data_IF_484530547365
#
_entry.id   IF_484530547365
#
_cell.length_a   1.000
_cell.length_b   1.000
_cell.length_c   1.000
_cell.angle_alpha   90.00
_cell.angle_beta   90.00
_cell.angle_gamma   90.00
#
_symmetry.space_group_name_H-M   'P 1'
#
loop_
_entity.id
_entity.type
_entity.pdbx_description
1 polymer ?
#
# COMPACT_ATOMS: atom_id res chain seq x y z
N UNK A 1 -12.83 62.18 10.76
CA UNK A 1 -12.72 61.05 9.52
C UNK A 1 -12.10 59.72 10.52
N UNK A 2 -13.48 58.81 10.43
CA UNK A 2 -13.14 57.14 11.23
C UNK A 2 -12.54 56.51 9.71
N UNK A 3 -10.95 56.33 9.77
CA UNK A 3 -10.51 55.73 8.82
C UNK A 3 -11.02 53.96 9.92
N UNK A 4 -11.45 53.39 9.26
CA UNK A 4 -11.78 52.13 10.34
C UNK A 4 -10.22 51.37 10.31
N UNK A 5 -9.28 50.57 11.00
CA UNK A 5 -8.94 49.81 10.88
C UNK A 5 -9.47 48.53 11.26
N UNK A 6 -9.98 48.13 9.70
CA UNK A 6 -10.25 46.61 9.71
C UNK A 6 -9.00 45.30 10.02
N UNK A 7 -9.35 45.48 11.11
CA UNK A 7 -8.20 43.72 11.64
C UNK A 7 -8.26 42.43 10.95
N UNK A 8 -7.44 42.56 9.68
CA UNK A 8 -7.85 41.67 8.86
C UNK A 8 -7.16 40.68 9.73
N UNK A 9 -8.20 39.38 9.76
CA UNK A 9 -8.01 38.56 11.08
C UNK A 9 -6.94 37.86 11.02
N UNK A 10 -6.08 37.47 11.66
CA UNK A 10 -4.76 36.97 11.75
C UNK A 10 -4.49 35.58 11.17
N UNK A 11 -5.51 35.42 11.00
CA UNK A 11 -5.48 33.57 10.72
C UNK A 11 -7.24 33.10 9.66
N UNK A 12 -7.00 33.81 8.66
CA UNK A 12 -7.49 33.30 8.00
C UNK A 12 -7.23 32.28 6.90
N UNK A 13 -8.02 31.45 6.04
CA UNK A 13 -7.64 30.23 5.52
C UNK A 13 -6.71 30.58 4.15
N UNK A 14 -6.92 31.78 3.36
CA UNK A 14 -6.16 32.65 2.72
C UNK A 14 -4.52 32.73 3.46
N UNK A 15 -4.63 33.28 4.34
CA UNK A 15 -3.55 34.03 5.15
C UNK A 15 -2.61 32.59 6.02
N UNK A 16 -2.75 31.62 6.32
CA UNK A 16 -2.70 30.32 6.75
C UNK A 16 -1.66 29.62 5.44
N UNK A 17 -2.43 29.32 4.17
CA UNK A 17 -2.11 29.05 3.26
C UNK A 17 -0.95 29.74 2.47
N UNK A 18 -1.09 31.17 2.87
CA UNK A 18 0.17 31.86 1.94
C UNK A 18 1.27 31.78 2.92
N UNK A 19 1.28 31.63 4.24
CA UNK A 19 2.14 31.56 5.31
C UNK A 19 2.73 30.06 5.07
N UNK A 20 2.41 28.79 4.96
CA UNK A 20 2.50 27.80 4.78
C UNK A 20 3.32 27.33 3.02
N UNK A 21 3.32 27.83 1.89
CA UNK A 21 3.65 27.80 0.90
C UNK A 21 5.01 28.57 0.59
N UNK A 22 5.42 29.41 1.97
CA UNK A 22 6.46 29.61 1.50
C UNK A 22 7.52 28.65 2.19
N UNK A 23 7.39 26.95 3.32
CA UNK A 23 7.86 26.40 3.67
C UNK A 23 7.76 24.94 3.09
N UNK A 24 6.57 24.83 2.42
CA UNK A 24 5.81 23.71 1.63
C UNK A 24 5.53 23.55 0.53
N UNK A 25 5.44 22.30 -0.50
CA UNK A 25 4.50 22.78 -1.73
C UNK A 25 2.97 23.67 -1.24
N UNK A 26 2.25 23.71 -2.10
CA UNK A 26 0.94 24.85 -1.41
C UNK A 26 0.29 23.55 -1.68
N UNK A 27 0.21 22.48 -2.53
CA UNK A 27 -0.66 21.21 -2.29
C UNK A 27 -1.02 20.21 -0.89
N UNK A 28 0.51 20.58 -0.34
CA UNK A 28 0.52 19.66 0.79
C UNK A 28 -0.13 20.57 1.98
N UNK A 29 0.43 21.79 1.68
CA UNK A 29 -0.43 22.92 2.76
C UNK A 29 -2.24 22.87 3.07
N UNK A 30 -2.61 23.03 1.71
CA UNK A 30 -4.18 22.58 1.39
C UNK A 30 -4.65 21.48 2.01
N UNK A 31 -3.34 20.49 1.81
CA UNK A 31 -4.03 19.07 2.31
C UNK A 31 -4.24 18.93 4.03
N UNK A 32 -3.23 19.50 4.59
CA UNK A 32 -3.13 19.51 5.80
C UNK A 32 -3.96 20.65 6.66
N UNK A 33 -4.30 21.39 6.29
CA UNK A 33 -5.13 23.08 6.68
C UNK A 33 -6.53 21.94 6.62
N UNK A 34 -7.03 21.07 5.47
CA UNK A 34 -8.73 20.89 5.35
C UNK A 34 -8.34 19.55 6.22
N UNK A 35 -7.58 18.82 6.18
CA UNK A 35 -7.35 17.93 7.18
C UNK A 35 -7.29 18.11 8.79
N UNK A 36 -6.67 19.42 9.23
CA UNK A 36 -7.34 20.11 10.22
C UNK A 36 -8.61 20.46 10.43
N UNK A 37 -9.17 20.91 9.38
CA UNK A 37 -11.09 21.82 9.74
C UNK A 37 -11.88 20.44 9.73
N UNK A 38 -11.23 19.62 8.99
CA UNK A 38 -12.27 18.33 8.46
C UNK A 38 -13.21 18.38 7.10
N UNK A 39 -12.39 19.67 6.36
CA UNK A 39 -13.26 19.89 5.41
C UNK A 39 -12.52 19.89 4.13
N UNK A 40 -12.89 19.78 2.94
CA UNK A 40 -12.80 19.26 1.98
C UNK A 40 -11.66 20.55 1.16
N UNK A 41 -10.96 19.92 -0.02
CA UNK A 41 -9.98 21.33 -0.84
C UNK A 41 -10.73 22.33 -0.92
N UNK A 42 -12.05 22.33 -1.82
CA UNK A 42 -13.30 23.05 -2.46
C UNK A 42 -13.21 24.42 -1.19
N UNK A 43 -14.32 23.63 0.16
CA UNK A 43 -14.33 24.53 0.61
C UNK A 43 -13.31 25.06 0.97
N UNK A 44 -11.79 25.09 1.44
CA UNK A 44 -10.99 26.22 1.34
C UNK A 44 -10.86 27.48 0.63
N UNK A 45 -10.75 26.44 -0.79
CA UNK A 45 -10.96 27.53 -2.31
C UNK A 45 -12.02 28.63 -2.01
N UNK A 46 -13.48 28.19 -1.43
CA UNK A 46 -14.35 28.79 -1.54
C UNK A 46 -14.70 29.95 -0.33
N UNK A 47 -13.48 29.54 0.16
CA UNK A 47 -13.92 29.76 1.88
C UNK A 47 -12.76 30.86 2.51
N UNK A 48 -12.12 31.62 1.41
CA UNK A 48 -10.59 32.21 1.70
C UNK A 48 -10.63 33.00 2.79
N UNK A 49 -11.66 34.15 3.05
CA UNK A 49 -11.81 34.68 4.11
C UNK A 49 -12.23 33.71 5.32
N UNK A 50 -12.43 33.06 5.75
CA UNK A 50 -13.28 32.08 6.81
C UNK A 50 -12.21 32.22 7.76
N UNK A 51 -12.10 32.67 8.93
CA UNK A 51 -11.31 32.69 10.62
C UNK A 51 -11.19 31.02 10.96
N UNK A 52 -10.29 31.11 11.48
CA UNK A 52 -9.64 29.75 12.03
C UNK A 52 -9.88 29.52 13.03
N UNK A 53 -10.45 29.18 14.16
CA UNK A 53 -10.01 29.27 15.50
C UNK A 53 -8.63 28.72 16.46
N UNK A 54 -7.97 29.46 17.11
CA UNK A 54 -6.62 29.41 17.58
C UNK A 54 -6.04 28.10 17.79
N UNK A 55 -7.17 26.62 18.25
CA UNK A 55 -6.92 25.43 18.71
C UNK A 55 -6.40 24.52 17.32
N UNK A 56 -7.22 24.93 15.93
CA UNK A 56 -7.07 24.49 14.92
C UNK A 56 -5.39 25.32 14.15
N UNK A 57 -5.22 26.71 14.49
CA UNK A 57 -4.10 27.03 13.92
C UNK A 57 -2.81 26.59 14.29
N UNK A 58 -2.83 26.00 15.92
CA UNK A 58 -1.83 25.56 16.39
C UNK A 58 -1.70 24.19 16.02
N UNK A 59 -2.65 23.00 15.86
CA UNK A 59 -2.51 22.23 15.23
C UNK A 59 -1.56 22.19 13.92
N UNK A 60 -2.45 23.00 13.10
CA UNK A 60 -1.65 23.25 11.64
C UNK A 60 -0.51 23.51 11.64
N UNK A 61 -0.28 24.42 12.12
CA UNK A 61 1.30 24.66 12.76
C UNK A 61 2.06 23.75 13.18
N UNK A 62 1.73 22.91 14.05
CA UNK A 62 2.57 21.53 14.53
C UNK A 62 2.77 20.61 13.58
N UNK A 63 1.51 20.62 12.45
CA UNK A 63 1.50 19.62 11.08
C UNK A 63 2.82 20.20 10.11
N UNK A 64 2.58 21.27 9.80
CA UNK A 64 3.35 22.10 8.99
C UNK A 64 5.10 22.12 9.48
N UNK A 65 5.37 21.88 10.78
CA UNK A 65 6.73 21.94 11.42
C UNK A 65 7.33 20.32 11.11
N UNK A 66 6.65 19.42 11.15
CA UNK A 66 6.42 18.24 10.96
C UNK A 66 6.56 17.92 9.36
N UNK A 67 5.77 18.45 8.60
CA UNK A 67 6.18 18.01 7.23
C UNK A 67 7.28 18.72 6.68
N UNK A 68 7.82 19.86 7.44
CA UNK A 68 8.86 20.62 6.72
C UNK A 68 10.17 19.97 7.36
N UNK A 69 9.70 19.04 8.51
CA UNK A 69 10.76 18.14 8.65
C UNK A 69 11.15 16.72 8.33
N UNK A 70 10.55 16.60 6.90
CA UNK A 70 10.25 15.44 6.08
C UNK A 70 9.61 14.36 6.45
N UNK A 71 8.63 14.23 7.13
CA UNK A 71 7.44 13.72 7.68
C UNK A 71 6.78 12.96 6.30
N UNK A 72 6.06 12.12 5.98
CA UNK A 72 5.20 12.03 4.78
C UNK A 72 3.34 12.71 5.17
N UNK A 73 2.96 13.64 4.09
CA UNK A 73 1.72 13.71 4.16
C UNK A 73 0.62 12.65 4.82
N UNK A 74 1.05 11.70 4.52
CA UNK A 74 -0.25 10.58 4.38
C UNK A 74 0.07 10.09 6.24
N UNK A 75 1.64 10.25 6.61
CA UNK A 75 1.00 9.92 8.28
C UNK A 75 0.58 11.21 9.06
N UNK A 76 0.47 12.36 8.07
CA UNK A 76 0.26 13.76 9.31
C UNK A 76 -0.90 13.50 8.83
N UNK A 77 -1.93 13.27 8.00
CA UNK A 77 -3.16 13.03 7.66
C UNK A 77 -3.82 11.75 7.97
N UNK A 78 -3.14 10.96 8.51
CA UNK A 78 -3.33 9.63 8.60
C UNK A 78 -3.83 8.66 7.35
N UNK A 79 -3.77 9.31 6.25
CA UNK A 79 -4.99 8.78 5.48
C UNK A 79 -4.42 8.38 3.87
N UNK A 80 -4.43 7.44 3.37
CA UNK A 80 -3.72 7.28 1.82
C UNK A 80 -4.78 7.09 0.78
N UNK A 81 -4.96 7.63 -0.35
CA UNK A 81 -6.18 7.23 -1.34
C UNK A 81 -5.03 6.34 -2.23
N UNK A 82 -5.77 5.10 -2.66
CA UNK A 82 -5.35 4.03 -3.31
C UNK A 82 -6.30 3.31 -4.04
N UNK A 83 -6.09 2.75 -5.39
CA UNK A 83 -6.94 2.02 -5.93
C UNK A 83 -9.00 3.13 -5.91
N UNK A 84 -8.95 4.35 -5.80
CA UNK A 84 -10.22 4.45 -5.40
C UNK A 84 -10.63 4.74 -4.49
N UNK A 85 -9.93 4.07 -3.11
CA UNK A 85 -10.92 3.62 -1.76
C UNK A 85 -9.58 4.54 -1.23
N UNK A 86 -9.92 5.14 0.31
CA UNK A 86 -9.42 5.68 1.42
C UNK A 86 -9.07 4.87 2.51
N UNK A 87 -7.20 4.58 2.96
CA UNK A 87 -6.91 3.76 3.68
C UNK A 87 -6.10 4.74 4.37
N UNK A 88 -6.63 4.21 5.82
CA UNK A 88 -5.99 4.66 7.16
C UNK A 88 -4.23 3.97 7.13
N UNK A 89 -3.17 4.91 7.37
CA UNK A 89 -1.99 4.36 7.53
C UNK A 89 -1.30 5.19 8.76
N UNK A 90 -0.05 4.89 8.97
CA UNK A 90 0.89 5.48 9.74
C UNK A 90 2.02 5.02 9.52
N UNK A 91 3.27 5.19 10.83
CA UNK A 91 4.42 4.81 11.11
C UNK A 91 4.83 3.24 11.02
N UNK A 92 3.80 1.93 11.34
CA UNK A 92 4.01 0.99 11.22
C UNK A 92 3.37 -0.03 9.76
N UNK A 93 3.04 0.97 8.51
CA UNK A 93 2.94 0.20 7.29
C UNK A 93 3.24 0.98 5.91
N UNK A 94 3.65 0.11 5.33
CA UNK A 94 4.19 1.14 4.21
C UNK A 94 3.21 1.76 3.51
N UNK A 95 3.24 3.06 3.25
CA UNK A 95 2.33 4.31 2.46
C UNK A 95 2.31 3.56 0.84
N UNK A 96 0.95 2.98 0.44
CA UNK A 96 0.51 2.95 -0.37
C UNK A 96 0.73 3.46 -1.27
N UNK A 97 1.63 3.38 -2.87
CA UNK A 97 2.09 3.79 -3.96
C UNK A 97 1.29 3.10 -4.84
N UNK A 98 1.40 4.31 -6.20
CA UNK A 98 0.18 3.99 -7.28
C UNK A 98 1.10 2.82 -8.25
N UNK A 99 2.20 2.99 -8.23
CA UNK A 99 3.12 1.28 -9.08
C UNK A 99 2.19 0.08 -8.36
N UNK A 100 2.01 0.36 -6.89
CA UNK A 100 1.42 -1.51 -6.30
C UNK A 100 0.10 -1.36 -7.25
N UNK A 101 -1.04 -0.14 -7.31
CA UNK A 101 -2.37 -0.75 -8.58
C UNK A 101 -1.95 -1.76 -9.63
N UNK A 102 -0.76 -1.80 -10.48
CA UNK A 102 -0.65 -2.56 -11.64
C UNK A 102 -0.43 -3.84 -10.91
N UNK A 103 -0.67 -4.30 -9.80
CA UNK A 103 -0.69 -5.48 -8.98
C UNK A 103 -2.26 -6.28 -9.01
N UNK A 104 -2.88 -5.39 -8.50
CA UNK A 104 -4.40 -4.84 -8.16
C UNK A 104 -5.15 -5.18 -9.50
N UNK A 105 -4.52 -4.66 -10.86
CA UNK A 105 -5.31 -4.57 -12.14
C UNK A 105 -4.84 -6.23 -12.27
N UNK A 106 -3.31 -6.77 -12.06
CA UNK A 106 -3.41 -7.77 -12.89
C UNK A 106 -3.99 -9.21 -12.17
N UNK A 107 -4.60 -8.82 -10.87
CA UNK A 107 -5.30 -9.91 -10.31
C UNK A 107 -6.33 -10.00 -10.67
N UNK A 108 -7.51 -8.68 -10.28
CA UNK A 108 -8.73 -8.63 -11.27
C UNK A 108 -8.40 -8.85 -12.83
N UNK A 109 -7.79 -8.32 -13.29
CA UNK A 109 -8.38 -9.03 -14.78
C UNK A 109 -7.74 -10.50 -14.88
N UNK A 110 -7.01 -11.08 -14.14
CA UNK A 110 -7.01 -12.84 -14.68
C UNK A 110 -8.53 -13.16 -13.97
N UNK A 111 -8.99 -12.60 -12.54
CA UNK A 111 -10.20 -12.84 -12.28
C UNK A 111 -11.04 -12.39 -13.10
N UNK A 112 -11.45 -11.49 -14.05
CA UNK A 112 -12.25 -11.62 -15.26
C UNK A 112 -12.21 -12.59 -16.03
N UNK A 113 -10.51 -12.98 -16.37
CA UNK A 113 -10.81 -14.14 -17.53
C UNK A 113 -11.57 -15.54 -17.32
N UNK A 114 -11.44 -15.90 -15.41
CA UNK A 114 -11.26 -16.67 -15.59
C UNK A 114 -12.67 -17.24 -14.69
N UNK A 115 -13.90 -16.64 -14.84
CA UNK A 115 -15.07 -16.48 -14.23
C UNK A 115 -15.90 -17.87 -14.70
N UNK A 116 -15.96 -18.92 -14.06
CA UNK A 116 -16.43 -19.85 -13.70
C UNK A 116 -17.31 -20.20 -12.55
N UNK A 117 -17.12 -19.24 -11.75
CA UNK A 117 -18.01 -19.30 -10.11
C UNK A 117 -17.35 -19.82 -9.78
N UNK A 118 -16.06 -20.24 -9.75
CA UNK A 118 -15.61 -21.24 -8.70
C UNK A 118 -14.84 -20.43 -7.29
N UNK A 119 -14.57 -21.00 -5.97
CA UNK A 119 -14.29 -20.40 -4.96
C UNK A 119 -12.65 -20.15 -5.38
N UNK A 120 -12.00 -19.02 -5.16
CA UNK A 120 -10.43 -18.91 -4.59
C UNK A 120 -10.06 -18.34 -3.79
N UNK A 121 -9.09 -18.43 -3.20
CA UNK A 121 -8.04 -18.06 -1.99
C UNK A 121 -7.30 -17.19 -2.26
N UNK A 122 -7.66 -16.03 -2.04
CA UNK A 122 -6.28 -14.87 -2.02
C UNK A 122 -5.62 -14.81 -0.69
N UNK A 123 -4.15 -14.59 -0.78
CA UNK A 123 -3.56 -14.55 0.12
C UNK A 123 -2.43 -13.09 0.16
N UNK A 124 -2.69 -12.66 0.73
CA UNK A 124 -1.76 -10.97 0.66
C UNK A 124 -0.68 -11.18 1.79
N UNK A 125 0.85 -10.80 1.15
CA UNK A 125 1.84 -11.77 2.15
C UNK A 125 2.43 -10.48 2.18
N UNK A 126 2.73 -9.68 3.64
CA UNK A 126 3.10 -8.76 4.27
C UNK A 126 2.07 -7.25 3.61
N UNK A 127 0.82 -7.52 4.31
CA UNK A 127 -0.16 -7.01 3.99
C UNK A 127 -0.37 -5.36 4.23
N UNK A 128 0.97 -5.18 5.40
CA UNK A 128 1.40 -3.36 6.07
C UNK A 128 -0.61 -2.81 6.11
N UNK A 129 -0.65 -2.42 5.45
CA UNK A 129 -2.25 -1.39 5.37
C UNK A 129 -3.55 -2.52 4.68
N UNK A 130 -3.72 -3.47 4.61
CA UNK A 130 -4.60 -4.28 3.88
C UNK A 130 -4.67 -3.68 2.53
N UNK A 131 -4.18 -2.55 1.59
CA UNK A 131 -4.95 -2.01 0.29
C UNK A 131 -4.70 -2.95 -0.80
N UNK A 132 -4.16 -3.64 -0.83
CA UNK A 132 -4.20 -4.74 -2.27
C UNK A 132 -4.97 -5.59 -2.02
N UNK A 133 -4.99 -6.41 -0.99
CA UNK A 133 -6.70 -7.46 -0.85
C UNK A 133 -8.03 -6.43 -0.28
N UNK A 134 -7.86 -5.55 0.19
CA UNK A 134 -9.03 -4.71 0.26
C UNK A 134 -9.69 -4.47 -1.09
N UNK A 135 -8.44 -4.10 -2.15
CA UNK A 135 -8.93 -3.63 -3.35
C UNK A 135 -9.43 -4.49 -3.85
N UNK A 136 -8.93 -5.22 -4.11
CA UNK A 136 -9.00 -6.78 -4.91
C UNK A 136 -10.83 -7.05 -4.45
N UNK A 137 -10.69 -7.54 -2.81
CA UNK A 137 -12.36 -7.46 -2.71
C UNK A 137 -13.27 -6.61 -2.68
N UNK A 138 -13.16 -5.13 -3.25
CA UNK A 138 -14.01 -4.52 -3.17
C UNK A 138 -14.56 -4.96 -4.47
N UNK A 139 -13.44 -4.88 -5.61
CA UNK A 139 -13.80 -5.08 -6.93
C UNK A 139 -14.43 -6.18 -7.85
N UNK A 140 -13.75 -7.96 -6.45
CA UNK A 140 -14.60 -9.20 -6.50
C UNK A 140 -16.08 -9.44 -6.41
N UNK A 141 -16.41 -8.25 -5.02
CA UNK A 141 -17.79 -8.17 -4.83
C UNK A 141 -18.95 -7.30 -6.16
N UNK A 142 -18.28 -6.26 -6.60
CA UNK A 142 -19.09 -6.26 -7.97
C UNK A 142 -19.15 -7.13 -8.60
N UNK A 143 -18.40 -7.98 -9.22
CA UNK A 143 -18.55 -9.18 -10.18
C UNK A 143 -18.80 -10.53 -9.69
N UNK A 144 -19.49 -10.47 -8.58
CA UNK A 144 -20.16 -11.72 -7.39
C UNK A 144 -19.04 -12.95 -7.14
N UNK A 145 -17.73 -12.65 -7.67
CA UNK A 145 -16.70 -13.69 -7.20
C UNK A 145 -16.98 -14.11 -6.10
N UNK A 146 -16.44 -15.68 -5.95
CA UNK A 146 -16.33 -16.30 -4.16
C UNK A 146 -14.61 -15.90 -4.31
N UNK A 147 -14.65 -14.71 -2.75
CA UNK A 147 -13.06 -14.95 -2.35
C UNK A 147 -12.34 -14.82 -1.07
N UNK A 148 -12.11 -16.29 -0.38
CA UNK A 148 -11.42 -15.92 1.03
C UNK A 148 -10.21 -15.31 1.19
N UNK A 149 -10.21 -14.85 1.84
CA UNK A 149 -9.04 -13.62 1.85
C UNK A 149 -8.20 -13.33 3.30
N UNK A 150 -6.98 -13.98 3.18
CA UNK A 150 -6.50 -14.29 4.17
C UNK A 150 -5.13 -13.03 4.03
N UNK A 151 -4.56 -12.79 4.81
CA UNK A 151 -3.87 -11.20 4.92
C UNK A 151 -2.35 -11.67 6.15
N UNK A 152 -1.69 -12.04 6.02
CA UNK A 152 -0.45 -12.18 6.49
C UNK A 152 0.60 -11.08 6.36
N UNK A 153 1.04 -10.72 8.00
CA UNK A 153 2.37 -9.71 8.23
C UNK A 153 3.31 -10.22 9.24
N UNK A 154 4.32 -10.00 9.52
CA UNK A 154 5.08 -10.24 10.16
C UNK A 154 5.20 -8.91 11.68
N UNK A 155 4.37 -7.76 11.31
CA UNK A 155 4.31 -7.21 11.88
C UNK A 155 2.44 -7.07 12.88
N UNK A 156 2.52 -6.86 14.10
CA UNK A 156 1.45 -6.69 14.88
C UNK A 156 0.48 -5.61 14.54
N UNK A 157 1.56 -4.67 14.53
CA UNK A 157 1.01 -3.22 14.25
C UNK A 157 0.03 -2.45 12.76
N UNK A 158 1.41 -3.69 11.78
CA UNK A 158 0.45 -3.40 10.57
C UNK A 158 -0.84 -4.04 10.47
N UNK A 159 -0.65 -5.14 10.85
CA UNK A 159 -1.91 -5.96 11.10
C UNK A 159 -3.13 -6.01 11.79
N UNK A 160 -3.28 -4.68 12.64
CA UNK A 160 -4.30 -3.73 13.42
C UNK A 160 -4.56 -2.61 12.38
N UNK A 161 -3.72 -1.49 11.47
CA UNK A 161 -4.10 -0.89 10.44
C UNK A 161 -4.94 -1.55 9.27
N UNK A 162 -4.80 -2.66 8.75
CA UNK A 162 -4.89 -3.99 8.69
C UNK A 162 -6.65 -4.11 8.74
N UNK A 163 -6.58 -4.50 10.06
CA UNK A 163 -7.94 -4.50 10.90
C UNK A 163 -9.43 -3.48 10.29
N UNK A 164 -8.00 -2.21 11.02
CA UNK A 164 -9.13 -0.91 10.84
C UNK A 164 -9.65 -0.81 9.83
N UNK A 165 -9.01 -0.94 8.40
CA UNK A 165 -9.58 -0.73 7.00
C UNK A 165 -10.41 -1.52 6.48
N UNK A 166 -10.25 -3.00 6.78
CA UNK A 166 -11.17 -3.68 6.43
C UNK A 166 -12.13 -4.01 6.95
N UNK A 167 -12.35 -2.94 8.35
CA UNK A 167 -13.66 -2.89 9.46
C UNK A 167 -14.16 -1.79 8.59
N UNK A 168 -13.34 -0.87 7.71
CA UNK A 168 -13.68 0.78 7.58
C UNK A 168 -14.51 0.49 6.23
N UNK A 169 -14.27 -0.63 5.32
CA UNK A 169 -14.19 -1.01 3.71
C UNK A 169 -15.49 -1.65 3.81
N UNK A 170 -16.05 -2.52 5.05
CA UNK A 170 -16.63 -3.64 5.19
C UNK A 170 -15.96 -4.93 4.20
N UNK A 171 -14.84 -5.49 4.16
CA UNK A 171 -14.36 -6.39 3.41
C UNK A 171 -13.43 -7.77 4.92
N UNK A 172 -14.41 -8.56 4.78
CA UNK A 172 -13.58 -9.82 5.39
C UNK A 172 -12.57 -10.32 5.48
N UNK A 173 -11.57 -10.26 6.28
CA UNK A 173 -10.09 -10.96 6.03
C UNK A 173 -9.65 -11.65 7.26
N UNK A 174 -9.10 -12.95 7.04
CA UNK A 174 -8.83 -13.32 7.75
C UNK A 174 -6.95 -13.47 8.23
N UNK A 175 -6.92 -13.04 9.51
CA UNK A 175 -5.88 -12.02 9.68
C UNK A 175 -4.66 -13.19 9.99
N UNK A 176 -3.70 -13.60 10.02
CA UNK A 176 -2.46 -14.31 10.67
C UNK A 176 -1.10 -13.60 10.41
N UNK A 177 -0.56 -13.82 11.88
CA UNK A 177 0.63 -12.89 11.93
C UNK A 177 2.05 -14.20 12.11
N UNK A 178 3.00 -13.50 11.23
CA UNK A 178 4.07 -14.57 11.12
C UNK A 178 5.03 -14.23 10.05
N UNK A 179 5.74 -14.84 9.49
CA UNK A 179 6.03 -15.33 8.12
C UNK A 179 6.14 -15.36 7.10
N UNK A 180 5.38 -14.99 6.36
CA UNK A 180 5.39 -15.06 4.58
C UNK A 180 4.18 -15.48 4.52
N UNK A 181 4.15 -17.22 4.03
CA UNK A 181 3.48 -18.09 4.40
C UNK A 181 2.42 -18.97 5.37
N UNK A 182 4.05 -19.23 6.07
CA UNK A 182 3.75 -20.18 7.35
C UNK A 182 2.43 -20.01 7.53
N UNK A 183 1.69 -18.59 8.13
CA UNK A 183 0.54 -19.04 9.38
C UNK A 183 -0.44 -18.95 8.67
N UNK A 184 -0.31 -19.55 7.28
CA UNK A 184 -1.65 -20.20 6.43
C UNK A 184 -1.66 -21.19 5.50
N UNK A 185 -0.26 -22.08 5.63
CA UNK A 185 -0.11 -23.09 5.09
C UNK A 185 -1.36 -24.34 5.63
N UNK A 186 -1.18 -24.68 6.31
CA UNK A 186 -2.06 -25.45 6.91
C UNK A 186 -3.73 -25.09 7.01
N UNK A 187 -4.08 -24.00 6.83
CA UNK A 187 -4.98 -23.48 6.66
C UNK A 187 -6.02 -23.65 5.42
N UNK A 188 -4.83 -23.12 4.08
CA UNK A 188 -5.35 -22.92 3.05
C UNK A 188 -5.15 -24.27 2.06
N UNK A 189 -4.51 -25.11 2.86
CA UNK A 189 -3.91 -26.67 2.14
C UNK A 189 -5.05 -27.47 2.01
N UNK A 190 -5.88 -27.81 2.78
CA UNK A 190 -6.65 -28.51 3.14
C UNK A 190 -7.87 -28.47 2.15
N UNK A 191 -8.43 -27.13 1.46
CA UNK A 191 -9.38 -27.00 0.89
C UNK A 191 -9.42 -27.00 -0.94
N UNK A 192 -8.32 -27.47 -0.95
CA UNK A 192 -7.42 -28.18 -2.88
C UNK A 192 -8.09 -26.70 -3.66
N UNK A 193 -8.91 -25.54 -3.02
CA UNK A 193 -8.94 -24.30 -3.85
C UNK A 193 -7.94 -23.62 -4.86
N UNK A 194 -7.86 -23.01 -5.94
CA UNK A 194 -7.06 -22.64 -6.46
C UNK A 194 -6.87 -20.86 -5.29
N UNK A 195 -5.38 -20.91 -5.69
CA UNK A 195 -4.44 -19.57 -4.90
C UNK A 195 -4.13 -18.18 -5.76
N UNK A 196 -4.74 -17.53 -5.27
CA UNK A 196 -3.92 -16.33 -5.91
C UNK A 196 -2.96 -15.47 -4.45
N UNK A 197 -2.15 -15.48 -4.52
CA UNK A 197 -1.00 -14.96 -3.57
C UNK A 197 -0.40 -13.29 -4.02
N UNK A 198 -0.81 -12.45 -3.69
CA UNK A 198 0.27 -11.26 -3.60
C UNK A 198 1.19 -10.91 -2.41
N UNK A 199 2.11 -10.23 -3.21
CA UNK A 199 3.22 -9.85 -2.46
C UNK A 199 3.88 -8.49 -2.51
N UNK A 200 3.69 -7.23 -2.17
CA UNK A 200 4.89 -6.25 -2.17
C UNK A 200 5.29 -6.66 -0.96
N UNK A 201 6.81 -6.97 -0.93
CA UNK A 201 7.79 -7.53 -0.37
C UNK A 201 8.47 -6.18 0.08
N UNK A 202 9.63 -6.09 0.97
CA UNK A 202 11.00 -5.25 0.69
C UNK A 202 11.81 -5.59 -0.59
N UNK A 203 11.91 -4.87 -0.58
CA UNK A 203 12.65 -5.01 -2.45
C UNK A 203 13.83 -3.98 -2.38
N UNK A 204 14.10 -3.13 -1.79
CA UNK A 204 15.16 -1.90 -1.56
C UNK A 204 16.36 -2.58 -0.91
N UNK A 205 17.62 -2.46 -1.30
CA UNK A 205 18.81 -2.28 -0.85
C UNK A 205 18.94 -1.40 0.36
N UNK A 206 20.08 -2.00 1.23
CA UNK A 206 20.81 -0.41 2.46
C UNK A 206 21.13 0.18 1.37
N UNK A 207 21.97 0.23 0.79
CA UNK A 207 22.31 1.14 0.14
C UNK A 207 21.47 2.13 -1.04
N UNK A 208 20.38 1.48 -1.19
CA UNK A 208 19.83 2.26 -1.68
C UNK A 208 18.70 3.48 -0.66
N UNK A 209 18.21 2.77 0.02
CA UNK A 209 17.89 3.27 1.37
C UNK A 209 18.54 4.44 1.84
N UNK A 210 19.89 4.57 2.16
CA UNK A 210 20.47 4.90 2.43
C UNK A 210 20.65 6.27 1.26
N UNK A 211 20.71 6.01 0.52
CA UNK A 211 20.98 6.79 -0.62
C UNK A 211 19.88 7.49 -1.33
N UNK A 212 18.70 7.15 -0.72
CA UNK A 212 17.33 7.86 -1.57
C UNK A 212 17.16 9.32 -1.78
N UNK A 213 16.55 9.92 -2.30
CA UNK A 213 16.75 11.05 -3.16
C UNK A 213 15.34 12.05 -1.79
N UNK A 214 14.31 10.71 -1.50
CA UNK A 214 13.35 11.07 -1.23
C UNK A 214 13.36 10.67 0.61
N UNK A 215 13.29 11.95 1.56
CA UNK A 215 13.87 12.28 2.59
C UNK A 215 12.39 11.18 3.67
N UNK A 216 11.18 11.46 2.78
CA UNK A 216 10.26 11.08 3.38
C UNK A 216 10.63 9.62 3.91
N UNK A 217 10.96 8.65 3.08
CA UNK A 217 11.15 6.91 3.21
C UNK A 217 11.96 6.38 4.82
N UNK A 218 12.62 7.79 4.98
CA UNK A 218 13.20 7.02 5.96
C UNK A 218 11.93 7.62 7.32
N UNK A 219 11.04 7.82 7.09
CA UNK A 219 9.96 8.23 8.41
C UNK A 219 9.04 6.50 7.92
N UNK A 220 8.82 5.72 7.18
CA UNK A 220 8.47 4.41 6.90
C UNK A 220 8.95 3.50 7.48
N UNK A 221 8.36 2.37 8.31
CA UNK A 221 9.11 1.28 8.72
C UNK A 221 10.18 0.77 7.91
N UNK A 222 11.55 0.42 7.95
CA UNK A 222 12.64 -0.05 7.09
C UNK A 222 12.37 -1.27 7.20
N UNK A 223 11.76 -2.40 7.73
CA UNK A 223 11.31 -3.55 7.54
C UNK A 223 10.58 -3.65 6.40
N UNK A 224 9.57 -2.58 5.99
CA UNK A 224 8.52 -2.39 4.78
C UNK A 224 9.42 -2.17 3.52
N UNK A 225 10.50 -1.77 3.37
CA UNK A 225 11.15 -1.14 2.78
C UNK A 225 12.70 -2.35 2.15
N UNK A 226 13.38 -2.43 3.86
CA UNK A 226 15.32 -3.06 3.12
C UNK A 226 14.78 -4.18 3.24
N UNK A 227 15.35 -5.30 1.81
CA UNK A 227 15.85 -6.83 2.20
C UNK A 227 16.82 -7.10 1.99
N UNK A 228 17.76 -8.34 2.61
CA UNK A 228 19.06 -8.84 2.17
C UNK A 228 18.90 -9.27 0.79
N UNK A 229 19.94 -9.55 0.52
CA UNK A 229 20.09 -10.50 -0.89
C UNK A 229 19.88 -9.82 -2.17
N UNK A 230 20.46 -8.04 -2.37
CA UNK A 230 19.53 -7.45 -3.38
C UNK A 230 18.43 -7.12 -3.39
N UNK A 231 17.66 -7.51 -2.38
CA UNK A 231 16.22 -6.89 -1.79
C UNK A 231 15.74 -8.31 -2.20
N UNK A 232 16.16 -9.46 -2.66
CA UNK A 232 15.04 -10.64 -3.06
C UNK A 232 15.09 -11.73 -2.29
N UNK A 233 15.81 -11.61 -0.98
CA UNK A 233 15.52 -12.21 0.08
C UNK A 233 14.50 -13.36 0.41
N UNK A 234 13.41 -12.01 0.91
CA UNK A 234 12.01 -12.65 0.94
C UNK A 234 11.34 -13.45 -0.10
N UNK A 235 11.76 -12.53 -0.98
CA UNK A 235 11.20 -13.38 -2.29
C UNK A 235 11.63 -15.02 -2.06
N UNK A 236 12.88 -15.29 -2.59
CA UNK A 236 13.59 -16.51 -2.54
C UNK A 236 12.44 -17.56 -1.10
N UNK A 237 12.40 -17.22 0.38
CA UNK A 237 11.70 -17.75 0.99
C UNK A 237 10.35 -18.07 0.35
N UNK A 238 9.72 -16.64 0.18
CA UNK A 238 8.53 -16.92 -0.41
C UNK A 238 8.37 -18.10 -1.14
N UNK A 239 9.44 -18.59 -2.29
CA UNK A 239 9.64 -19.03 -3.44
C UNK A 239 9.54 -20.69 -3.08
N UNK A 240 10.17 -21.08 -1.97
CA UNK A 240 10.64 -22.31 -1.03
C UNK A 240 9.30 -22.53 0.00
N UNK A 241 8.49 -21.69 0.33
CA UNK A 241 7.41 -21.71 1.15
C UNK A 241 6.26 -22.28 -0.37
N UNK A 242 6.46 -21.89 -1.30
CA UNK A 242 5.58 -22.01 -2.29
C UNK A 242 5.74 -23.43 -2.84
N UNK A 243 7.40 -23.95 -3.04
CA UNK A 243 7.91 -25.13 -3.21
C UNK A 243 7.06 -26.05 -2.56
N UNK A 244 7.03 -26.15 -1.45
CA UNK A 244 6.72 -26.99 -0.17
C UNK A 244 5.13 -27.45 -0.71
N UNK A 245 4.35 -26.39 -0.90
CA UNK A 245 2.75 -26.42 -0.91
C UNK A 245 2.98 -27.32 -2.59
N UNK A 246 3.37 -26.52 -3.38
CA UNK A 246 3.30 -27.31 -5.26
C UNK A 246 3.46 -28.78 -5.14
N UNK A 247 4.53 -28.91 -4.13
CA UNK A 247 5.30 -30.62 -3.78
C UNK A 247 4.60 -31.42 -3.67
N UNK A 248 3.44 -30.91 -2.49
CA UNK A 248 2.52 -31.92 -1.82
C UNK A 248 1.18 -32.11 -1.99
N UNK A 249 1.13 -31.32 -3.61
CA UNK A 249 -0.82 -30.39 -3.89
C UNK A 249 -0.74 -30.27 -4.87
N UNK A 250 -1.40 -31.07 -5.64
CA UNK A 250 -1.63 -30.36 -7.01
C UNK A 250 -2.76 -29.15 -7.24
N UNK A 251 -2.22 -27.79 -6.87
CA UNK A 251 -3.13 -26.84 -6.96
C UNK A 251 -2.76 -25.46 -8.19
N UNK A 252 -3.61 -25.42 -8.76
CA UNK A 252 -3.63 -23.71 -9.62
C UNK A 252 -2.80 -22.72 -8.58
N UNK A 253 -1.82 -22.04 -8.44
CA UNK A 253 -1.01 -21.34 -7.80
C UNK A 253 -0.49 -20.34 -8.99
N UNK A 254 -1.03 -19.12 -8.55
CA UNK A 254 -0.89 -17.63 -9.14
C UNK A 254 -0.30 -16.63 -8.38
N UNK A 255 0.92 -16.11 -8.38
CA UNK A 255 1.84 -15.57 -7.17
C UNK A 255 2.17 -14.09 -7.82
N UNK A 256 1.49 -12.93 -7.69
CA UNK A 256 2.14 -11.75 -7.81
C UNK A 256 3.01 -11.23 -7.48
N UNK A 257 3.90 -10.50 -7.68
CA UNK A 257 5.20 -10.01 -6.79
C UNK A 257 5.52 -8.63 -7.63
N UNK A 258 5.73 -7.58 -6.49
CA UNK A 258 5.64 -6.28 -7.04
C UNK A 258 7.90 -6.32 -6.70
N UNK A 259 8.37 -5.76 -7.89
CA UNK A 259 9.26 -5.51 -7.82
C UNK A 259 10.51 -4.30 -8.32
N UNK A 260 11.75 -4.00 -7.92
CA UNK A 260 12.16 -3.48 -8.33
C UNK A 260 12.52 -3.57 -10.01
N UNK A 261 12.24 -2.60 -10.96
CA UNK A 261 12.64 -2.59 -12.11
C UNK A 261 14.44 -3.23 -12.64
N UNK A 262 15.45 -3.24 -11.56
CA UNK A 262 16.42 -3.51 -11.27
C UNK A 262 16.67 -5.18 -11.30
N UNK A 263 15.43 -5.51 -10.69
CA UNK A 263 15.84 -6.91 -10.36
C UNK A 263 15.18 -7.81 -10.94
N UNK A 264 14.42 -7.91 -12.48
CA UNK A 264 13.81 -8.94 -13.00
C UNK A 264 14.85 -9.74 -13.62
N UNK A 265 15.81 -9.54 -14.05
CA UNK A 265 16.94 -10.76 -14.47
C UNK A 265 17.18 -11.45 -13.19
N UNK A 266 17.34 -10.95 -12.18
CA UNK A 266 17.92 -11.77 -10.88
C UNK A 266 16.84 -12.44 -10.32
N UNK A 267 15.34 -11.93 -9.74
CA UNK A 267 14.33 -13.09 -9.75
C UNK A 267 13.72 -14.11 -10.74
N UNK A 268 13.64 -13.72 -11.98
CA UNK A 268 13.84 -14.72 -12.51
C UNK A 268 14.80 -15.75 -12.53
N UNK A 269 15.91 -15.56 -12.70
CA UNK A 269 16.66 -16.66 -12.60
C UNK A 269 16.59 -17.49 -11.25
N UNK A 270 15.70 -16.85 -10.27
CA UNK A 270 15.98 -17.17 -8.64
C UNK A 270 14.44 -18.08 -9.07
N UNK A 271 13.49 -17.67 -9.50
CA UNK A 271 12.26 -18.66 -9.97
C UNK A 271 12.67 -19.67 -10.53
N UNK A 272 13.83 -19.43 -11.54
CA UNK A 272 13.46 -20.85 -12.18
C UNK A 272 14.53 -21.76 -11.92
N UNK A 273 15.47 -21.78 -10.54
CA UNK A 273 15.75 -22.28 -9.79
C UNK A 273 15.27 -23.28 -8.74
N UNK A 274 14.18 -22.81 -8.08
CA UNK A 274 13.59 -22.74 -6.66
C UNK A 274 12.35 -23.65 -7.22
N UNK A 275 11.77 -23.31 -8.61
CA UNK A 275 10.40 -23.44 -9.48
C UNK A 275 10.61 -23.37 -10.47
N UNK A 276 11.31 -24.59 -11.30
CA UNK A 276 11.75 -24.35 -12.87
C UNK A 276 10.40 -24.99 -13.62
N UNK A 277 9.03 -25.85 -13.44
CA UNK A 277 7.93 -25.74 -14.25
C UNK A 277 6.88 -24.48 -14.07
N UNK A 278 7.57 -23.51 -14.19
CA UNK A 278 6.56 -22.50 -14.00
C UNK A 278 6.58 -21.57 -15.21
N UNK A 279 5.06 -20.96 -15.41
CA UNK A 279 5.26 -19.92 -16.44
C UNK A 279 5.32 -18.46 -15.85
N UNK A 280 6.52 -18.10 -16.14
CA UNK A 280 6.52 -16.51 -15.95
C UNK A 280 6.18 -15.32 -16.73
N UNK A 281 5.61 -14.54 -16.16
CA UNK A 281 5.14 -12.79 -16.77
C UNK A 281 6.00 -11.94 -16.12
N UNK A 282 6.56 -10.81 -17.05
CA UNK A 282 7.15 -10.04 -16.35
C UNK A 282 5.69 -8.10 -16.37
N UNK A 283 4.93 -7.96 -16.32
CA UNK A 283 4.29 -6.59 -16.25
C UNK A 283 5.02 -5.24 -16.21
N UNK A 284 4.82 -4.58 -17.06
CA UNK A 284 5.58 -2.97 -16.98
C UNK A 284 4.33 -2.37 -16.32
N UNK A 285 4.52 -1.25 -15.43
CA UNK A 285 4.34 -0.11 -14.97
C UNK A 285 3.79 0.89 -16.14
N UNK A 286 2.98 1.73 -15.90
CA UNK A 286 2.40 2.59 -17.34
C UNK A 286 3.68 3.52 -17.25
N UNK A 287 5.12 3.38 -17.13
CA UNK A 287 6.55 4.27 -17.28
C UNK A 287 7.14 2.94 -18.25
N UNK A 288 6.11 2.09 -17.95
CA UNK A 288 7.21 0.95 -19.27
C UNK A 288 8.41 0.38 -18.95
N UNK A 289 8.28 -0.05 -17.19
CA UNK A 289 9.70 -0.04 -16.26
C UNK A 289 8.92 -1.53 -15.69
N UNK A 290 10.03 -2.43 -15.74
CA UNK A 290 9.34 -4.04 -15.19
C UNK A 290 9.03 -3.78 -13.63
N UNK A 291 7.71 -4.56 -13.27
CA UNK A 291 6.74 -4.13 -12.11
C UNK A 291 6.31 -4.95 -11.52
N UNK A 292 5.83 -5.71 -12.23
CA UNK A 292 4.66 -6.89 -11.76
C UNK A 292 5.44 -8.18 -11.95
N UNK A 293 5.91 -9.22 -11.09
CA UNK A 293 6.50 -10.63 -11.47
C UNK A 293 5.23 -11.68 -11.38
N UNK A 294 4.48 -12.20 -12.40
CA UNK A 294 3.49 -13.08 -12.19
C UNK A 294 4.25 -14.45 -12.52
N UNK A 295 4.12 -15.33 -11.16
CA UNK A 295 4.21 -17.04 -11.39
C UNK A 295 3.10 -17.60 -11.40
N UNK A 296 3.12 -18.79 -12.32
CA UNK A 296 2.16 -19.55 -12.03
C UNK A 296 2.47 -21.10 -12.48
N UNK A 297 1.71 -21.66 -11.85
CA UNK A 297 2.00 -23.17 -11.29
C UNK A 297 0.51 -24.14 -11.47
N UNK A 298 0.67 -25.02 -12.19
CA UNK A 298 -0.29 -25.95 -12.76
C UNK A 298 -1.64 -25.77 -13.64
N UNK A 299 -0.80 -24.57 -14.49
CA UNK A 299 -2.07 -24.30 -16.00
C UNK A 299 -1.50 -25.18 -16.80
#
# INVERSE_FOLDING_TARGET
MIFNNTHVPLNTVKQLLKEASKKIEYLDAELLLAHVLGKSREFLATNPEQTIDMMRVIKYKYLLKKRTSGMPLAYLTKHKEFYGFDFLVNKHTLIPRPDTEIMVEAVVNRLRATNDGQQIILIDVGTGSGCIPIAIAKWTSDFRLRVSIFATDISKQALKVTKRNAKKHNVPITFKHGNLLEPVLSSVVCNQLPFIITANLPYITEQQYQNSPTPEIHHEPKSALVADNNGLALYEELFKQIKQIVKCHILHITCYCEIDPSQSAQIAKLIGNILPETKLEIKKDLSGKDRVVIVSWGE
#
